data_IF_719021190476
#
_entry.id   IF_719021190476
#
_cell.length_a   1.000
_cell.length_b   1.000
_cell.length_c   1.000
_cell.angle_alpha   90.00
_cell.angle_beta   90.00
_cell.angle_gamma   90.00
#
_symmetry.space_group_name_H-M   'P 1'
#
loop_
_entity.id
_entity.type
_entity.pdbx_description
1 polymer ?
#
# COMPACT_ATOMS: atom_id res chain seq x y z
N UNK A 1 19.29 24.44 -18.71
CA UNK A 1 18.69 23.29 -19.82
C UNK A 1 17.05 23.71 -19.33
N UNK A 2 15.89 24.02 -20.41
CA UNK A 2 14.67 24.46 -20.93
C UNK A 2 13.80 23.23 -20.17
N UNK A 3 13.34 22.64 -19.31
CA UNK A 3 12.74 21.95 -19.17
C UNK A 3 11.52 21.69 -20.29
N UNK A 4 11.71 20.99 -21.00
CA UNK A 4 10.70 20.77 -22.03
C UNK A 4 8.98 20.42 -21.53
N UNK A 5 7.98 21.09 -21.35
CA UNK A 5 7.18 20.91 -21.19
C UNK A 5 6.08 19.54 -20.98
N UNK A 6 5.88 18.28 -20.78
CA UNK A 6 5.42 17.01 -20.92
C UNK A 6 4.10 17.14 -21.16
N UNK A 7 3.48 16.38 -22.08
CA UNK A 7 2.23 16.72 -22.34
C UNK A 7 1.38 15.71 -21.18
N UNK A 8 0.84 16.38 -20.30
CA UNK A 8 -0.20 15.59 -19.50
C UNK A 8 -1.38 14.83 -20.14
N UNK A 9 -1.66 13.80 -19.87
CA UNK A 9 -2.40 12.93 -20.18
C UNK A 9 -3.07 12.33 -18.72
N UNK A 10 -4.58 12.49 -18.16
CA UNK A 10 -5.15 12.01 -17.17
C UNK A 10 -6.51 11.47 -17.49
N UNK A 11 -5.92 10.22 -16.90
CA UNK A 11 -7.07 8.65 -17.37
C UNK A 11 -7.77 8.87 -15.65
N UNK A 12 -9.36 8.45 -15.87
CA UNK A 12 -10.27 8.98 -15.00
C UNK A 12 -10.30 7.38 -14.40
N UNK A 13 -10.95 6.76 -13.59
CA UNK A 13 -11.08 5.70 -12.58
C UNK A 13 -12.11 4.92 -13.31
N UNK A 14 -13.23 6.00 -14.25
CA UNK A 14 -13.95 4.66 -14.94
C UNK A 14 -13.45 4.63 -16.60
N UNK A 15 -12.22 4.90 -16.88
CA UNK A 15 -11.34 4.47 -18.06
C UNK A 15 -10.33 3.94 -18.02
N UNK A 16 -10.06 3.31 -16.49
CA UNK A 16 -8.91 2.68 -16.46
C UNK A 16 -9.33 1.08 -16.75
N UNK A 17 -8.19 0.47 -17.50
CA UNK A 17 -8.47 -0.56 -17.93
C UNK A 17 -7.70 -1.68 -16.92
N UNK A 18 -7.10 -1.21 -15.96
CA UNK A 18 -7.07 -2.35 -15.03
C UNK A 18 -7.31 -1.55 -13.31
N UNK A 19 -7.45 -2.78 -12.17
CA UNK A 19 -7.70 -2.48 -11.24
C UNK A 19 -6.43 -3.41 -10.30
N UNK A 20 -6.71 -3.13 -8.54
CA UNK A 20 -6.51 -3.56 -7.59
C UNK A 20 -7.50 -4.82 -7.06
N UNK A 21 -6.83 -5.34 -6.91
CA UNK A 21 -7.88 -6.54 -6.40
C UNK A 21 -7.84 -6.17 -4.36
N UNK A 22 -8.32 -6.49 -3.38
CA UNK A 22 -8.33 -6.80 -2.27
C UNK A 22 -6.81 -7.35 -1.33
N UNK A 23 -6.08 -7.82 -2.66
CA UNK A 23 -5.28 -8.58 -1.96
C UNK A 23 -4.00 -7.76 -2.27
N UNK A 24 -3.91 -6.95 -3.29
CA UNK A 24 -3.10 -6.16 -3.77
C UNK A 24 -2.61 -6.50 -5.08
N UNK A 25 -3.09 -7.62 -5.51
CA UNK A 25 -2.74 -7.89 -7.18
C UNK A 25 -3.55 -6.99 -8.41
N UNK A 26 -2.45 -6.78 -9.23
CA UNK A 26 -3.60 -6.18 -10.10
C UNK A 26 -3.66 -6.82 -11.30
N UNK A 27 -4.89 -6.19 -11.65
CA UNK A 27 -5.72 -7.58 -12.81
C UNK A 27 -6.30 -6.09 -13.92
N UNK A 28 -6.22 -7.04 -14.87
CA UNK A 28 -7.17 -6.18 -16.16
C UNK A 28 -8.50 -7.23 -16.77
N UNK A 29 -8.75 -6.81 -18.12
CA UNK A 29 -10.34 -7.67 -18.70
C UNK A 29 -9.28 -8.93 -18.56
N UNK A 30 -7.68 -8.99 -19.09
CA UNK A 30 -7.27 -10.29 -19.57
C UNK A 30 -7.17 -11.10 -17.77
N UNK A 31 -7.40 -10.94 -17.26
CA UNK A 31 -7.18 -11.58 -15.68
C UNK A 31 -5.94 -10.92 -15.02
N UNK A 32 -5.55 -11.48 -14.09
CA UNK A 32 -4.04 -11.39 -13.34
C UNK A 32 -2.71 -10.72 -14.16
N UNK A 33 -2.23 -9.66 -13.52
CA UNK A 33 -0.81 -9.71 -13.87
C UNK A 33 0.44 -10.44 -13.34
N UNK A 34 0.81 -10.94 -14.17
CA UNK A 34 2.00 -12.00 -13.98
C UNK A 34 3.20 -12.03 -13.75
N UNK A 35 3.28 -10.58 -14.88
CA UNK A 35 5.03 -10.06 -14.92
C UNK A 35 5.70 -9.19 -14.32
N UNK A 36 6.41 -9.77 -13.44
CA UNK A 36 6.79 -9.22 -11.99
C UNK A 36 7.71 -7.71 -12.10
N UNK A 37 7.97 -7.72 -13.70
CA UNK A 37 8.54 -6.02 -13.69
C UNK A 37 7.42 -5.12 -14.13
N UNK A 38 6.18 -5.80 -14.32
CA UNK A 38 4.70 -4.99 -14.83
C UNK A 38 4.54 -4.96 -13.30
N UNK A 39 4.14 -5.58 -12.55
CA UNK A 39 3.92 -5.33 -11.04
C UNK A 39 4.31 -4.07 -10.11
N UNK A 40 5.85 -4.71 -10.04
CA UNK A 40 6.85 -3.64 -9.18
C UNK A 40 6.73 -2.63 -9.23
N UNK A 41 6.92 -2.17 -11.14
CA UNK A 41 6.43 -1.12 -11.60
C UNK A 41 5.42 0.10 -11.15
N UNK A 42 4.06 -0.57 -11.05
CA UNK A 42 2.50 -0.31 -11.07
C UNK A 42 2.78 0.63 -9.34
N UNK A 43 3.05 -0.50 -8.63
CA UNK A 43 3.22 -0.48 -7.31
C UNK A 43 4.10 0.42 -6.80
N UNK A 44 5.14 0.81 -7.58
CA UNK A 44 5.88 1.97 -7.06
C UNK A 44 6.02 3.35 -7.87
N UNK A 45 4.64 3.45 -8.66
CA UNK A 45 4.26 4.18 -9.24
C UNK A 45 3.16 5.08 -8.99
N UNK A 46 2.38 4.20 -7.48
CA UNK A 46 1.21 4.63 -6.96
C UNK A 46 1.36 5.81 -5.95
N UNK A 47 0.30 6.61 -6.13
CA UNK A 47 0.57 8.32 -5.58
C UNK A 47 -0.91 8.51 -5.47
N UNK A 48 -1.39 9.39 -4.29
CA UNK A 48 -2.35 9.72 -4.21
C UNK A 48 -2.28 11.39 -4.61
N UNK A 49 -3.81 11.47 -4.59
CA UNK A 49 -4.09 13.42 -4.40
C UNK A 49 -5.73 13.61 -4.17
N UNK A 50 -5.96 14.84 -4.19
CA UNK A 50 -7.10 14.84 -3.87
C UNK A 50 -8.38 14.21 -4.67
N UNK A 51 -8.09 13.92 -5.83
CA UNK A 51 -9.10 12.85 -6.69
C UNK A 51 -8.79 11.15 -6.38
N UNK A 52 -7.99 10.83 -5.75
CA UNK A 52 -7.73 9.79 -5.21
C UNK A 52 -6.40 8.95 -5.62
N UNK A 53 -6.25 7.79 -5.25
CA UNK A 53 -5.37 7.00 -5.84
C UNK A 53 -4.57 6.74 -7.52
N UNK A 54 -3.65 7.23 -7.82
CA UNK A 54 -3.70 6.82 -9.03
C UNK A 54 -2.23 5.93 -9.63
N UNK A 55 -1.66 5.52 -10.99
CA UNK A 55 -0.37 5.08 -11.42
C UNK A 55 0.29 6.51 -12.21
N UNK A 56 1.23 6.71 -11.46
CA UNK A 56 1.97 7.81 -12.01
C UNK A 56 3.41 7.31 -12.61
N UNK A 57 2.52 7.78 -14.59
CA UNK A 57 3.83 7.05 -15.40
C UNK A 57 4.27 8.63 -16.24
N UNK A 58 6.25 8.02 -16.56
CA UNK A 58 6.85 9.34 -17.14
C UNK A 58 7.80 8.96 -17.96
N UNK A 59 7.23 9.60 -19.65
CA UNK A 59 8.23 8.98 -20.60
C UNK A 59 8.99 10.24 -20.94
N UNK A 60 9.90 10.19 -22.09
CA UNK A 60 10.30 11.67 -22.12
C UNK A 60 8.83 12.48 -23.16
N UNK A 61 8.22 12.14 -23.68
CA UNK A 61 7.22 13.44 -24.12
C UNK A 61 5.90 13.60 -23.28
N UNK A 62 5.16 12.33 -22.49
CA UNK A 62 4.22 12.36 -21.77
C UNK A 62 4.55 12.24 -20.39
N UNK A 63 3.65 13.04 -19.25
CA UNK A 63 3.25 12.53 -17.90
C UNK A 63 2.09 12.09 -17.81
N UNK A 64 1.75 11.09 -17.49
CA UNK A 64 -0.03 10.36 -17.32
C UNK A 64 -0.37 10.03 -16.00
N UNK A 65 -1.22 10.45 -15.65
CA UNK A 65 -1.80 9.92 -14.12
C UNK A 65 -2.89 9.09 -14.82
N UNK A 66 -2.69 7.69 -14.64
CA UNK A 66 -4.43 7.04 -14.26
C UNK A 66 -4.76 6.43 -13.07
N UNK A 67 -6.21 7.23 -13.05
CA UNK A 67 -6.69 6.59 -11.19
C UNK A 67 -7.99 5.66 -11.49
N UNK A 68 -7.46 4.64 -10.59
CA UNK A 68 -7.71 2.82 -10.80
C UNK A 68 -8.22 2.69 -9.20
N UNK A 69 -9.65 1.91 -9.99
CA UNK A 69 -10.26 1.09 -8.97
C UNK A 69 -9.16 0.04 -8.36
N UNK A 70 -9.91 -0.35 -6.89
CA UNK A 70 -9.09 -0.70 -5.98
C UNK A 70 -10.57 -1.29 -5.12
N UNK A 71 -10.43 -2.74 -4.62
CA UNK A 71 -11.51 -3.33 -4.31
C UNK A 71 -11.07 -3.07 -2.33
N UNK A 72 -10.51 -3.10 -1.97
CA UNK A 72 -10.09 -2.89 -0.53
C UNK A 72 -9.05 -1.27 -0.04
N UNK A 73 -8.08 -1.46 -0.46
CA UNK A 73 -6.87 -0.29 -0.34
C UNK A 73 -6.14 -0.57 -1.46
N UNK A 74 -5.47 0.27 -2.03
CA UNK A 74 -4.27 0.87 -3.19
C UNK A 74 -2.89 0.74 -2.44
N UNK A 75 -2.81 0.74 -1.15
CA UNK A 75 -1.62 0.21 -0.16
C UNK A 75 -1.35 -0.52 0.56
N UNK A 76 -0.34 -1.71 0.35
CA UNK A 76 -0.23 -2.53 0.99
C UNK A 76 1.62 -2.68 2.13
N UNK A 77 1.15 -3.46 3.08
CA UNK A 77 2.39 -3.66 3.88
C UNK A 77 3.11 -4.75 3.39
N UNK A 78 3.87 -4.42 2.53
CA UNK A 78 4.80 -5.58 2.00
C UNK A 78 6.20 -6.23 2.38
N UNK A 79 6.58 -5.85 3.12
CA UNK A 79 7.95 -5.67 4.66
C UNK A 79 7.96 -4.98 5.57
N UNK A 80 8.73 -5.43 6.35
CA UNK A 80 8.99 -4.82 7.31
C UNK A 80 10.28 -4.87 8.18
N UNK A 81 10.96 -3.84 8.71
CA UNK A 81 12.69 -3.62 8.93
C UNK A 81 12.74 -3.37 10.19
N UNK A 82 13.13 -3.94 11.00
CA UNK A 82 13.71 -3.73 12.37
C UNK A 82 15.09 -2.82 12.29
N UNK A 83 15.22 -1.70 12.36
CA UNK A 83 16.12 -0.41 12.51
C UNK A 83 15.71 0.37 13.32
N UNK A 84 16.29 0.53 15.02
CA UNK A 84 16.13 1.40 15.62
C UNK A 84 14.99 1.22 15.94
N UNK A 85 14.26 0.87 16.03
CA UNK A 85 12.66 0.50 15.98
C UNK A 85 12.00 -0.33 14.92
N UNK A 86 10.07 -0.32 14.06
CA UNK A 86 9.84 -1.04 13.24
C UNK A 86 9.56 -0.36 12.33
N UNK A 87 9.59 -0.62 11.17
CA UNK A 87 9.51 0.59 9.88
C UNK A 87 9.01 -0.27 8.82
N UNK A 88 7.08 -0.45 8.78
CA UNK A 88 6.42 -0.53 7.40
C UNK A 88 7.29 -0.12 6.11
N UNK A 89 7.52 -1.23 5.23
CA UNK A 89 7.84 -1.05 3.53
C UNK A 89 6.00 -1.29 2.68
N UNK A 90 5.79 -0.08 2.35
CA UNK A 90 4.77 -0.51 1.55
C UNK A 90 4.85 -0.36 0.11
N UNK A 91 4.30 -1.38 -0.92
CA UNK A 91 4.45 -1.79 -2.32
C UNK A 91 4.48 -0.55 -2.79
N UNK A 92 4.10 0.68 -2.33
CA UNK A 92 4.83 1.50 -3.53
C UNK A 92 6.37 2.20 -2.98
N UNK A 93 7.10 1.45 -2.10
CA UNK A 93 8.38 1.53 -1.52
C UNK A 93 8.07 2.92 -0.51
N UNK A 94 7.11 3.54 -0.28
CA UNK A 94 7.14 4.51 1.25
C UNK A 94 7.68 3.60 1.71
N UNK A 95 7.87 4.21 3.42
CA UNK A 95 8.43 3.83 4.69
C UNK A 95 7.25 4.31 5.26
N UNK A 96 6.79 3.93 6.28
CA UNK A 96 5.96 4.62 7.74
C UNK A 96 6.41 4.01 8.84
N UNK A 97 7.13 4.48 9.90
CA UNK A 97 7.51 4.20 11.25
C UNK A 97 6.54 3.53 12.24
N UNK A 98 6.57 2.64 12.93
CA UNK A 98 5.30 2.11 13.61
C UNK A 98 4.78 2.81 14.55
N UNK A 99 3.59 2.96 14.25
CA UNK A 99 2.77 3.35 15.62
C UNK A 99 1.36 2.44 15.80
N UNK A 100 1.25 2.53 17.18
CA UNK A 100 0.22 1.55 17.28
C UNK A 100 -1.11 1.80 17.96
N UNK A 101 -1.44 3.14 17.48
CA UNK A 101 -2.62 3.82 18.27
C UNK A 101 -2.91 3.99 16.53
N UNK A 102 -2.01 3.45 15.14
CA UNK A 102 -2.86 3.29 14.20
C UNK A 102 -3.38 1.91 13.70
N UNK A 103 -3.16 1.09 14.39
CA UNK A 103 -3.21 -0.24 14.18
C UNK A 103 -5.40 -0.68 14.48
N UNK A 104 -5.54 -1.32 13.53
CA UNK A 104 -6.90 -1.95 13.60
C UNK A 104 -6.80 -3.29 13.22
N UNK A 105 -7.92 -4.12 13.52
CA UNK A 105 -8.37 -4.94 12.63
C UNK A 105 -9.95 -5.07 12.11
N UNK A 106 -9.92 -5.06 10.77
CA UNK A 106 -11.51 -4.96 10.66
C UNK A 106 -11.41 -6.07 9.53
N UNK A 107 -12.23 -7.43 9.37
CA UNK A 107 -12.56 -8.57 8.87
C UNK A 107 -11.83 -9.48 8.66
N UNK A 108 -11.38 -9.40 9.72
CA UNK A 108 -10.18 -10.47 10.43
C UNK A 108 -8.48 -10.17 9.87
N UNK A 109 -8.56 -9.10 8.86
CA UNK A 109 -7.43 -8.07 8.30
C UNK A 109 -7.22 -7.23 9.24
N UNK A 110 -5.28 -7.22 9.51
CA UNK A 110 -4.57 -6.07 10.02
C UNK A 110 -4.31 -4.85 8.93
N UNK A 111 -4.89 -3.88 9.57
CA UNK A 111 -4.64 -2.37 8.78
C UNK A 111 -3.61 -1.38 9.82
N UNK A 112 -3.32 -0.32 9.38
CA UNK A 112 -2.78 0.87 9.70
C UNK A 112 -3.22 1.94 9.18
N UNK A 113 -3.98 3.40 9.54
CA UNK A 113 -4.56 4.15 9.50
C UNK A 113 -3.28 5.40 9.61
N UNK A 114 -2.80 5.99 8.48
CA UNK A 114 -2.66 7.36 8.64
C UNK A 114 -3.36 8.39 8.22
N UNK A 115 -3.61 10.18 8.45
CA UNK A 115 -4.10 10.95 7.75
C UNK A 115 -4.79 10.66 6.62
N UNK A 116 -3.76 10.39 6.29
CA UNK A 116 -3.50 9.88 4.34
C UNK A 116 -4.19 8.32 3.44
N UNK A 117 -3.52 7.49 4.63
CA UNK A 117 -3.48 6.64 4.31
C UNK A 117 -4.46 5.21 4.89
N UNK A 118 -5.47 4.41 4.54
CA UNK A 118 -5.57 3.03 5.15
C UNK A 118 -4.47 2.09 4.74
N UNK A 119 -4.10 1.44 5.07
CA UNK A 119 -2.88 0.51 4.54
C UNK A 119 -2.97 -0.95 5.12
N UNK A 120 -3.25 -2.00 3.90
CA UNK A 120 -3.45 -2.94 4.99
C UNK A 120 -1.91 -4.30 4.96
N UNK A 121 -2.31 -4.90 5.76
CA UNK A 121 -0.67 -5.79 6.06
C UNK A 121 -0.82 -7.10 5.06
N UNK A 122 0.02 -7.14 4.53
CA UNK A 122 0.00 -8.45 3.32
C UNK A 122 0.31 -9.78 4.22
N UNK A 123 -0.05 -11.32 3.64
CA UNK A 123 0.33 -12.42 4.89
C UNK A 123 1.81 -12.42 4.76
N UNK A 124 2.51 -12.06 4.23
CA UNK A 124 4.07 -12.05 4.14
C UNK A 124 4.41 -10.88 5.52
N UNK A 125 3.67 -9.89 5.33
CA UNK A 125 4.44 -8.77 6.81
C UNK A 125 3.63 -9.01 7.98
N UNK A 126 2.45 -9.63 7.69
CA UNK A 126 2.01 -10.51 9.06
C UNK A 126 2.85 -11.83 9.61
N UNK A 127 3.36 -12.52 8.47
CA UNK A 127 4.07 -13.60 9.69
C UNK A 127 5.65 -12.90 10.32
N UNK A 128 5.90 -11.40 9.44
CA UNK A 128 7.32 -10.88 10.01
C UNK A 128 6.82 -10.60 11.48
N UNK A 129 5.45 -9.61 11.46
CA UNK A 129 4.79 -8.98 12.64
C UNK A 129 4.45 -10.02 13.84
N UNK A 130 4.21 -11.53 13.58
CA UNK A 130 3.87 -12.12 14.67
C UNK A 130 4.50 -12.69 15.68
N UNK A 131 5.71 -12.33 15.79
CA UNK A 131 6.63 -12.62 16.49
C UNK A 131 6.55 -11.73 17.58
N UNK A 132 5.64 -10.28 17.61
CA UNK A 132 5.35 -8.99 18.27
C UNK A 132 4.35 -9.57 18.76
N UNK A 133 3.21 -10.16 18.03
CA UNK A 133 1.61 -10.52 19.09
C UNK A 133 1.45 -11.34 19.85
N UNK A 134 0.87 -10.64 20.71
CA UNK A 134 0.16 -11.57 21.80
C UNK A 134 -1.23 -11.29 21.81
N UNK A 135 -1.80 -12.74 22.12
CA UNK A 135 -3.66 -12.82 22.17
C UNK A 135 -3.53 -13.02 23.60
N UNK A 136 -4.46 -12.33 24.31
CA UNK A 136 -4.97 -12.43 26.06
C UNK A 136 -6.64 -12.02 25.63
N UNK A 137 -7.05 -13.31 26.16
CA UNK A 137 -8.48 -13.32 26.25
C UNK A 137 -9.52 -13.13 24.91
N UNK A 138 -8.54 -12.79 23.84
CA UNK A 138 -9.33 -12.49 22.24
C UNK A 138 -8.89 -11.30 21.82
N UNK A 139 -8.03 -10.59 23.03
CA UNK A 139 -7.30 -8.70 22.72
C UNK A 139 -6.12 -9.60 21.63
N UNK A 140 -6.09 -8.76 20.58
CA UNK A 140 -4.72 -8.51 20.08
C UNK A 140 -4.07 -7.90 20.21
N UNK A 141 -2.60 -7.69 20.91
CA UNK A 141 -1.76 -6.66 21.18
C UNK A 141 -0.21 -6.76 20.69
N UNK A 142 0.38 -5.92 20.34
CA UNK A 142 1.88 -6.11 20.13
C UNK A 142 2.86 -5.92 21.05
N UNK A 143 4.09 -6.10 21.43
CA UNK A 143 5.03 -6.22 22.39
C UNK A 143 5.90 -5.49 21.43
N UNK A 144 6.35 -4.37 21.73
CA UNK A 144 7.66 -3.87 20.99
C UNK A 144 8.48 -2.75 21.88
N UNK A 145 10.12 -3.62 22.11
CA UNK A 145 10.56 -2.86 23.02
C UNK A 145 10.12 -2.60 24.52
N UNK A 146 9.50 -3.99 24.95
CA UNK A 146 8.91 -3.95 26.13
C UNK A 146 7.41 -3.31 26.43
N UNK A 147 7.17 -2.08 25.17
CA UNK A 147 5.91 -2.20 25.42
C UNK A 147 4.52 -2.69 25.16
N UNK A 148 3.51 -2.57 25.61
CA UNK A 148 2.28 -3.17 25.22
C UNK A 148 1.61 -2.50 24.45
N UNK A 149 1.22 -2.74 23.13
CA UNK A 149 -0.37 -1.41 22.37
C UNK A 149 -0.86 -2.67 21.70
N UNK A 150 -2.31 -2.07 22.69
CA UNK A 150 -3.40 -2.67 21.86
C UNK A 150 -3.95 -2.45 20.47
N UNK A 151 -4.59 -3.55 20.54
CA UNK A 151 -5.16 -3.07 18.76
C UNK A 151 -6.95 -2.96 18.82
N UNK A 152 -7.15 -1.90 18.33
CA UNK A 152 -8.81 -1.66 18.35
C UNK A 152 -9.33 -2.36 17.19
#
# INVERSE_FOLDING_TARGET
>A
MVSQMRKQIIVSKEEAVFWMDKNGNWNNEHGKFEHPKIIKYFNSSIKKDEKGYYVHQVSDEVEEKVYFHYEDTALFVVDIKEKEGMIFVLNNNDTVEFDSEQLFVKDDNLYFQTPEHMVKFTPRALLKISKFMEEKNGQLSFVINGKIHHVE
#
